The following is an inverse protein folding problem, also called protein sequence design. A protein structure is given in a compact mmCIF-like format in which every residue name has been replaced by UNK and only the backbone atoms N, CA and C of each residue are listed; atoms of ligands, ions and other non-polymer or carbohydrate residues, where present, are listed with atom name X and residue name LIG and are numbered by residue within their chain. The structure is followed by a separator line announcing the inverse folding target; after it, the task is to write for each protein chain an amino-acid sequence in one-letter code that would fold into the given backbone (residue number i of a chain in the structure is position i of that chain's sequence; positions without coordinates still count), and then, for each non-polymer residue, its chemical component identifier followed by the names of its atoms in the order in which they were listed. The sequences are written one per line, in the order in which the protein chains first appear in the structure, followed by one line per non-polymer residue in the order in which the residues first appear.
data_IF_724540470031
#
_entry.id   IF_724540470031
#
_cell.length_a   1.000
_cell.length_b   1.000
_cell.length_c   1.000
_cell.angle_alpha   90.00
_cell.angle_beta   90.00
_cell.angle_gamma   90.00
#
_symmetry.space_group_name_H-M   'P 1'
#
loop_
_entity.id
_entity.type
_entity.pdbx_description
1 polymer ?
#
# COMPACT_ATOMS: atom_id res chain seq x y z
N UNK A 1 8.70 16.97 13.43
CA UNK A 1 7.76 17.78 12.73
C UNK A 1 7.98 16.34 11.84
N UNK A 2 7.31 15.24 11.43
CA UNK A 2 7.65 14.33 10.65
C UNK A 2 7.67 14.21 9.30
N UNK A 3 8.40 13.83 8.50
CA UNK A 3 7.79 13.58 6.86
C UNK A 3 6.57 13.46 6.53
N UNK A 4 5.81 12.99 7.08
CA UNK A 4 4.75 12.55 6.78
C UNK A 4 3.81 13.94 7.06
N UNK A 5 3.95 14.49 8.36
CA UNK A 5 3.12 15.29 8.41
C UNK A 5 3.22 16.46 7.46
N UNK A 6 4.21 16.93 7.12
CA UNK A 6 4.81 18.20 6.27
C UNK A 6 3.45 17.77 4.54
N UNK A 7 3.69 16.16 4.44
CA UNK A 7 3.23 15.90 2.90
C UNK A 7 2.20 16.02 3.49
N UNK A 8 1.26 15.60 4.46
CA UNK A 8 -0.23 15.81 4.96
C UNK A 8 -0.79 17.54 4.63
N UNK A 9 -0.04 18.49 5.72
CA UNK A 9 -0.24 19.76 5.45
C UNK A 9 -0.06 20.09 3.84
N UNK A 10 0.81 19.47 2.90
CA UNK A 10 0.71 19.93 1.75
C UNK A 10 0.29 19.05 0.88
N UNK A 11 -0.54 18.12 0.94
CA UNK A 11 -1.28 17.01 0.66
C UNK A 11 -1.78 17.39 -1.01
N UNK A 12 -2.86 19.04 -0.93
CA UNK A 12 -3.06 19.58 -1.49
C UNK A 12 -2.28 20.07 -3.25
N UNK A 13 -1.30 20.10 -2.86
CA UNK A 13 -0.31 20.56 -3.68
C UNK A 13 0.65 19.66 -4.09
N UNK A 14 0.32 19.47 -5.25
CA UNK A 14 1.21 18.10 -5.64
C UNK A 14 2.34 18.40 -6.43
N UNK A 15 2.79 19.67 -6.47
CA UNK A 15 4.14 20.69 -6.97
C UNK A 15 4.87 20.49 -5.88
N UNK A 16 4.31 21.34 -4.49
CA UNK A 16 4.81 20.76 -3.44
C UNK A 16 5.45 19.74 -2.76
N UNK A 17 4.65 18.76 -2.84
CA UNK A 17 5.34 17.26 -2.93
C UNK A 17 5.90 16.96 -3.65
N UNK A 18 5.96 16.89 -4.86
CA UNK A 18 7.07 16.55 -5.59
C UNK A 18 8.45 17.19 -5.78
N UNK A 19 8.62 18.63 -5.06
CA UNK A 19 10.17 18.57 -5.14
C UNK A 19 10.62 18.18 -3.64
N UNK A 20 9.27 18.80 -2.79
CA UNK A 20 9.70 19.04 -1.06
C UNK A 20 9.67 17.68 -0.42
N UNK A 21 8.86 16.20 -0.72
CA UNK A 21 8.17 15.52 0.15
C UNK A 21 9.06 14.35 -0.42
N UNK A 22 10.35 13.83 0.56
CA UNK A 22 11.06 12.82 0.02
C UNK A 22 10.56 11.14 0.15
N UNK A 23 9.08 11.70 0.60
CA UNK A 23 7.91 10.48 0.26
C UNK A 23 7.88 9.88 -0.80
N UNK A 24 8.16 11.18 -2.02
CA UNK A 24 7.89 10.72 -3.53
C UNK A 24 9.11 10.54 -4.64
N UNK A 25 10.06 10.16 -3.84
CA UNK A 25 11.19 9.54 -4.22
C UNK A 25 10.99 8.02 -4.85
N UNK A 26 11.61 7.43 -5.85
CA UNK A 26 11.03 6.40 -6.43
C UNK A 26 11.26 5.33 -5.77
N UNK A 27 12.02 5.05 -4.75
CA UNK A 27 12.04 4.18 -4.01
C UNK A 27 10.62 3.96 -2.98
N UNK A 28 10.38 4.92 -2.56
CA UNK A 28 9.18 5.14 -1.77
C UNK A 28 7.34 4.63 -2.77
N UNK A 29 7.40 5.44 -3.84
CA UNK A 29 6.10 5.70 -4.66
C UNK A 29 6.73 4.66 -5.90
N UNK A 30 7.15 3.47 -6.07
CA UNK A 30 7.41 2.74 -7.30
C UNK A 30 6.56 2.00 -7.76
N UNK A 31 6.09 1.59 -6.58
CA UNK A 31 5.01 0.88 -6.85
C UNK A 31 3.14 1.34 -7.29
N UNK A 32 2.99 2.43 -6.78
CA UNK A 32 2.28 3.21 -6.94
C UNK A 32 2.24 3.71 -8.45
N UNK A 33 3.19 4.26 -9.08
CA UNK A 33 4.25 4.50 -10.23
C UNK A 33 4.04 3.78 -11.24
N UNK A 34 3.86 2.38 -10.46
CA UNK A 34 3.92 0.95 -12.08
C UNK A 34 2.04 1.13 -12.55
N UNK A 35 1.47 1.43 -11.59
CA UNK A 35 -0.28 1.44 -11.74
C UNK A 35 -0.83 2.61 -12.64
N UNK A 36 -0.14 4.15 -12.12
CA UNK A 36 0.06 4.99 -13.06
C UNK A 36 0.64 5.41 -14.11
N UNK A 37 -0.19 5.72 -15.24
CA UNK A 37 0.51 6.37 -16.79
C UNK A 37 1.26 7.35 -16.33
N UNK A 38 1.17 8.27 -15.39
CA UNK A 38 1.75 9.03 -15.60
C UNK A 38 2.80 9.88 -14.43
N UNK A 39 3.81 8.82 -14.20
CA UNK A 39 4.29 9.49 -13.16
C UNK A 39 6.26 10.13 -13.42
N UNK A 40 6.09 10.67 -14.65
CA UNK A 40 6.88 11.04 -15.17
C UNK A 40 7.00 12.29 -15.44
N UNK A 41 5.68 12.82 -15.70
CA UNK A 41 5.50 14.03 -15.95
C UNK A 41 5.77 14.72 -14.59
N UNK A 42 5.50 16.11 -15.29
CA UNK A 42 6.00 17.20 -13.75
C UNK A 42 4.75 17.78 -12.89
N UNK A 43 4.75 16.98 -11.73
CA UNK A 43 4.11 16.84 -10.56
C UNK A 43 3.25 15.71 -10.66
N UNK A 44 3.43 14.16 -11.59
CA UNK A 44 3.32 13.16 -11.61
C UNK A 44 3.29 12.39 -10.38
N UNK A 45 4.37 12.60 -9.71
CA UNK A 45 4.66 11.86 -8.26
C UNK A 45 4.10 12.15 -7.58
N UNK A 46 3.99 13.29 -7.02
CA UNK A 46 3.00 14.67 -6.07
C UNK A 46 1.58 13.67 -6.04
N UNK A 47 1.09 13.67 -7.32
CA UNK A 47 -0.20 13.03 -7.61
C UNK A 47 -0.20 11.27 -7.49
N UNK A 48 0.64 10.82 -7.50
CA UNK A 48 0.81 9.07 -7.32
C UNK A 48 0.95 9.52 -5.94
N UNK A 49 1.59 10.07 -4.98
CA UNK A 49 1.81 10.21 -3.32
C UNK A 49 0.20 10.63 -3.08
N UNK A 50 -0.15 11.71 -3.45
CA UNK A 50 -1.75 11.96 -3.02
C UNK A 50 -2.39 10.96 -3.15
N UNK A 51 -2.89 10.19 -3.89
CA UNK A 51 -3.66 9.22 -4.07
C UNK A 51 -3.56 8.06 -3.23
N UNK A 52 -1.72 7.68 -2.92
CA UNK A 52 -1.54 6.69 -2.02
C UNK A 52 -1.63 7.03 -0.42
N UNK A 53 -1.85 8.22 -0.30
CA UNK A 53 -2.05 9.12 1.32
C UNK A 53 -3.89 9.14 0.94
N UNK A 54 -4.57 9.00 0.02
CA UNK A 54 -5.55 8.82 -0.10
C UNK A 54 -6.17 7.73 0.07
N UNK A 55 -5.78 6.50 0.05
CA UNK A 55 -6.13 5.00 -0.46
C UNK A 55 -5.35 4.61 0.80
N UNK A 56 -4.32 5.07 1.69
CA UNK A 56 -4.21 4.44 3.09
C UNK A 56 -5.15 4.83 4.00
N UNK A 57 -5.55 6.10 3.65
CA UNK A 57 -6.42 6.87 4.93
C UNK A 57 -8.24 6.40 4.46
N UNK A 58 -8.51 6.08 3.42
CA UNK A 58 -9.51 5.31 3.21
C UNK A 58 -10.13 3.65 4.01
N UNK A 59 -8.79 3.57 4.56
CA UNK A 59 -8.46 2.11 5.35
C UNK A 59 -8.50 2.53 6.93
N UNK A 60 -8.33 3.69 7.50
CA UNK A 60 -8.54 3.95 8.65
C UNK A 60 -10.00 4.01 9.04
N UNK A 61 -9.92 3.80 10.61
CA UNK A 61 -11.28 3.92 11.15
C UNK A 61 -11.83 4.85 11.12
N UNK A 62 -13.20 5.19 11.10
CA UNK A 62 -13.88 6.35 10.64
C UNK A 62 -13.94 7.20 11.26
N UNK A 63 -13.70 7.41 12.39
CA UNK A 63 -12.91 8.43 13.87
C UNK A 63 -11.48 9.11 13.46
N UNK A 64 -10.71 8.29 13.05
CA UNK A 64 -9.27 8.68 12.90
C UNK A 64 -9.01 9.47 11.09
N UNK A 65 -10.23 9.06 10.18
CA UNK A 65 -10.35 9.79 8.71
C UNK A 65 -10.93 11.03 8.97
N UNK A 66 -12.16 11.12 10.34
CA UNK A 66 -12.39 12.57 10.46
C UNK A 66 -11.88 13.54 10.66
N UNK A 67 -10.85 12.81 12.33
CA UNK A 67 -9.81 13.60 12.59
C UNK A 67 -8.77 13.82 11.42
N UNK A 68 -8.17 13.69 10.42
CA UNK A 68 -7.19 13.55 9.49
C UNK A 68 -8.08 14.61 8.90
N UNK A 69 -9.13 14.40 8.02
CA UNK A 69 -9.85 15.54 7.32
C UNK A 69 -10.14 16.71 7.82
N UNK A 70 -10.21 16.66 9.01
CA UNK A 70 -10.60 18.21 10.14
C UNK A 70 -9.10 18.93 9.92
N UNK A 71 -7.89 17.80 10.24
CA UNK A 71 -7.10 18.39 10.36
C UNK A 71 -5.97 19.20 9.29
N UNK A 72 -6.04 18.43 8.32
CA UNK A 72 -5.29 18.53 7.06
C UNK A 72 -6.34 19.29 5.56
N UNK A 73 -7.72 19.61 6.02
CA UNK A 73 -8.33 19.84 4.71
C UNK A 73 -7.39 21.25 4.35
N UNK A 74 -7.29 21.89 3.44
CA UNK A 74 -6.37 23.28 2.62
C UNK A 74 -8.20 23.86 2.81
N UNK A 75 -8.97 24.14 3.41
CA UNK A 75 -10.61 24.82 3.63
C UNK A 75 -11.17 25.07 5.14
N UNK A 76 -10.22 24.39 6.11
CA UNK A 76 -10.91 24.42 7.37
C UNK A 76 -10.25 25.25 8.09
N UNK A 77 -10.91 27.19 8.83
CA UNK A 77 -10.33 27.20 9.73
C UNK A 77 -10.26 26.36 11.36
N UNK A 78 -9.22 26.74 12.36
CA UNK A 78 -9.19 25.37 13.33
C UNK A 78 -10.96 25.16 13.83
N UNK A 79 -11.34 23.73 13.56
CA UNK A 79 -12.23 23.52 14.48
C UNK A 79 -13.43 24.12 15.36
N UNK A 80 -13.94 25.33 15.18
CA UNK A 80 -14.67 25.74 15.86
C UNK A 80 -15.52 24.60 16.84
N UNK A 81 -15.21 24.61 18.70
CA UNK A 81 -15.24 22.89 19.53
C UNK A 81 -16.79 22.60 19.12
N UNK A 82 -17.76 22.92 18.29
CA UNK A 82 -19.34 22.53 17.93
C UNK A 82 -19.43 21.55 17.07
N UNK A 83 -18.67 20.99 16.39
CA UNK A 83 -19.22 20.01 15.00
C UNK A 83 -19.20 18.75 15.66
N UNK A 84 -18.89 18.07 16.86
CA UNK A 84 -19.44 16.53 16.92
C UNK A 84 -18.44 15.69 16.80
N UNK A 85 -18.02 14.61 18.11
CA UNK A 85 -19.33 13.82 18.72
C UNK A 85 -19.30 14.14 19.70
N UNK A 86 -19.83 14.98 20.57
CA UNK A 86 -20.39 15.40 22.32
C UNK A 86 -19.62 15.25 23.33
N UNK A 87 -18.27 14.48 23.59
CA UNK A 87 -17.66 14.12 24.27
C UNK A 87 -16.11 14.38 25.02
N UNK A 88 -15.60 15.48 23.94
CA UNK A 88 -13.90 15.81 23.78
C UNK A 88 -13.63 16.54 25.02
N UNK A 89 -14.65 17.04 26.07
CA UNK A 89 -14.73 18.44 26.58
C UNK A 89 -13.50 17.72 27.90
N UNK A 90 -12.74 17.98 27.70
CA UNK A 90 -11.65 17.29 28.31
C UNK A 90 -10.20 17.77 28.09
N UNK A 91 -9.50 18.85 27.61
CA UNK A 91 -8.10 19.59 26.92
C UNK A 91 -7.54 19.29 25.94
N UNK A 92 -6.90 20.02 25.70
CA UNK A 92 -6.29 19.93 24.25
C UNK A 92 -5.24 19.04 24.22
N UNK A 93 -4.87 18.37 25.47
CA UNK A 93 -3.75 17.25 24.91
C UNK A 93 -4.77 15.82 24.54
N UNK A 94 -6.00 15.83 25.32
CA UNK A 94 -6.58 14.55 24.27
C UNK A 94 -6.13 15.01 22.29
N UNK A 95 -7.13 16.03 22.04
CA UNK A 95 -6.96 15.99 20.73
C UNK A 95 -5.53 15.76 19.89
N UNK A 96 -4.29 16.45 20.36
CA UNK A 96 -3.26 16.21 20.01
C UNK A 96 -2.65 14.53 20.28
N UNK A 97 -3.14 13.91 21.24
CA UNK A 97 -2.67 12.36 21.42
C UNK A 97 -3.68 11.72 20.53
N UNK A 98 -5.11 12.12 19.84
CA UNK A 98 -5.87 11.45 18.87
C UNK A 98 -5.45 11.84 17.31
N UNK A 99 -4.81 13.10 16.95
CA UNK A 99 -3.93 13.52 16.07
C UNK A 99 -2.89 12.36 15.81
N UNK A 100 -2.24 12.13 17.00
CA UNK A 100 -0.63 11.39 16.97
C UNK A 100 -1.06 9.92 16.65
N UNK A 101 -2.00 9.51 17.01
CA UNK A 101 -2.26 8.40 16.73
C UNK A 101 -3.00 8.06 15.56
N UNK A 102 -3.68 9.33 15.20
CA UNK A 102 -4.29 9.08 13.59
C UNK A 102 -3.19 9.31 12.17
N UNK A 103 -2.02 10.14 12.30
CA UNK A 103 -1.16 10.03 12.07
C UNK A 103 -0.13 8.98 11.78
N UNK A 104 0.06 8.22 12.99
CA UNK A 104 0.77 6.57 13.34
C UNK A 104 0.11 5.31 12.07
N UNK A 105 -1.35 5.95 12.59
CA UNK A 105 -2.26 4.56 12.09
C UNK A 105 -2.26 4.83 10.49
N UNK A 106 -2.33 5.85 9.71
CA UNK A 106 -1.76 6.18 8.64
C UNK A 106 -0.40 5.82 8.22
N UNK A 107 0.70 5.90 8.97
CA UNK A 107 2.03 6.09 8.37
C UNK A 107 1.89 4.55 8.80
N UNK A 108 1.62 3.99 9.82
CA UNK A 108 1.34 2.24 9.21
C UNK A 108 0.84 1.84 7.94
N UNK A 109 -0.10 2.05 7.89
CA UNK A 109 -1.32 1.60 6.55
C UNK A 109 -0.19 1.95 5.22
N UNK A 110 0.07 3.22 5.09
CA UNK A 110 1.13 3.95 3.86
C UNK A 110 2.22 2.56 3.71
N UNK A 111 2.67 2.18 4.86
CA UNK A 111 3.94 1.40 5.24
C UNK A 111 3.63 -0.16 4.50
N UNK A 112 2.45 -1.11 4.82
CA UNK A 112 2.38 -1.98 4.76
C UNK A 112 1.64 -1.63 3.16
N UNK A 113 1.18 -0.38 2.52
CA UNK A 113 1.46 -0.53 1.25
C UNK A 113 1.98 -0.10 -0.36
N UNK A 114 3.05 0.56 1.32
CA UNK A 114 4.31 1.03 0.25
C UNK A 114 5.08 -0.22 0.15
N UNK A 115 5.74 -1.27 1.37
CA UNK A 115 6.54 -1.61 1.34
C UNK A 115 5.96 -3.27 1.98
N UNK A 116 5.66 -3.59 0.25
CA UNK A 116 5.39 -5.49 0.45
C UNK A 116 6.61 -6.04 0.99
N UNK A 117 5.79 -7.13 2.25
CA UNK A 117 7.43 -8.01 2.49
C UNK A 117 7.86 -8.69 0.79
N UNK A 118 8.97 -8.65 0.95
CA UNK A 118 9.66 -9.04 0.13
C UNK A 118 10.04 -8.75 -1.69
N UNK A 119 9.49 -8.01 -1.59
CA UNK A 119 9.49 -7.23 -3.17
C UNK A 119 11.14 -7.29 -4.04
N UNK A 120 12.22 -6.73 -2.77
CA UNK A 120 13.39 -6.65 -3.47
C UNK A 120 14.10 -7.58 -4.07
N UNK A 121 14.11 -8.86 -4.09
CA UNK A 121 14.70 -9.95 -4.72
C UNK A 121 13.62 -10.09 -5.58
N UNK A 122 12.45 -9.60 -6.32
CA UNK A 122 11.36 -10.07 -7.60
C UNK A 122 12.36 -9.78 -8.82
N UNK A 123 12.74 -10.62 -9.22
CA UNK A 123 13.72 -9.87 -11.10
C UNK A 123 12.24 -9.39 -11.76
N UNK A 124 12.73 -8.28 -12.59
CA UNK A 124 11.96 -7.82 -13.12
C UNK A 124 11.13 -8.67 -14.51
N UNK A 125 10.05 -8.82 -14.64
CA UNK A 125 9.22 -9.76 -15.71
C UNK A 125 9.92 -9.62 -17.22
N UNK A 126 11.13 -9.87 -17.51
CA UNK A 126 11.19 -10.02 -18.89
C UNK A 126 10.73 -11.38 -19.03
N UNK A 127 9.85 -10.98 -20.55
CA UNK A 127 9.07 -11.78 -21.05
C UNK A 127 9.79 -13.42 -21.48
N UNK A 128 9.64 -14.15 -21.06
CA UNK A 128 10.25 -15.42 -21.48
C UNK A 128 9.98 -15.56 -23.07
N UNK A 129 11.01 -16.41 -23.30
CA UNK A 129 11.10 -17.11 -25.01
C UNK A 129 11.45 -18.30 -24.71
N UNK A 130 10.80 -19.11 -24.95
CA UNK A 130 11.26 -20.33 -25.65
C UNK A 130 10.91 -21.38 -24.11
N UNK A 131 10.25 -21.23 -23.29
CA UNK A 131 10.08 -21.93 -21.94
C UNK A 131 8.64 -21.63 -21.69
N UNK A 132 7.39 -21.49 -22.76
CA UNK A 132 5.96 -21.21 -22.53
C UNK A 132 5.86 -22.44 -21.76
N UNK A 133 5.76 -23.62 -22.09
CA UNK A 133 5.49 -24.94 -22.03
C UNK A 133 5.97 -25.28 -20.70
N UNK A 134 7.08 -25.43 -20.34
CA UNK A 134 7.37 -25.55 -18.92
C UNK A 134 6.88 -24.87 -18.07
N UNK A 135 6.57 -23.59 -18.04
CA UNK A 135 5.88 -22.74 -17.67
C UNK A 135 4.40 -23.20 -17.19
N UNK A 136 3.72 -23.38 -18.31
CA UNK A 136 2.58 -24.54 -18.19
C UNK A 136 2.25 -25.35 -17.85
N UNK A 137 3.41 -26.31 -17.85
CA UNK A 137 3.02 -28.10 -17.09
C UNK A 137 3.58 -27.32 -15.44
N UNK A 138 4.34 -26.32 -15.31
CA UNK A 138 4.88 -26.11 -13.61
C UNK A 138 3.22 -25.79 -13.29
N UNK A 139 2.59 -25.07 -13.83
CA UNK A 139 1.38 -23.98 -13.01
C UNK A 139 0.29 -25.01 -13.17
N UNK A 140 0.10 -26.36 -13.96
CA UNK A 140 -0.54 -27.35 -13.68
C UNK A 140 -0.64 -28.41 -12.85
N UNK A 141 0.89 -28.41 -12.41
CA UNK A 141 1.02 -29.08 -11.23
C UNK A 141 0.88 -28.59 -9.95
N UNK A 142 1.36 -27.27 -10.05
CA UNK A 142 0.87 -26.56 -8.52
C UNK A 142 -0.57 -26.66 -8.53
N UNK A 143 -1.63 -26.22 -9.30
CA UNK A 143 -2.83 -26.44 -9.17
C UNK A 143 -3.74 -27.76 -9.00
N UNK A 144 -2.90 -28.65 -9.07
CA UNK A 144 -3.26 -29.63 -8.83
C UNK A 144 -2.39 -29.60 -7.34
N UNK A 145 -1.93 -28.90 -6.15
CA UNK A 145 -1.53 -29.01 -5.13
C UNK A 145 -0.46 -29.72 -4.69
N UNK A 146 0.53 -30.24 -6.16
CA UNK A 146 1.53 -30.68 -6.18
C UNK A 146 2.59 -29.94 -5.95
N UNK A 147 4.05 -30.05 -5.24
CA UNK A 147 5.62 -29.43 -5.54
C UNK A 147 6.54 -29.67 -6.35
N UNK A 148 7.01 -28.12 -7.08
CA UNK A 148 7.43 -28.53 -8.04
C UNK A 148 9.20 -28.11 -7.49
N UNK A 149 9.92 -28.90 -8.11
CA UNK A 149 11.07 -28.28 -7.68
C UNK A 149 11.83 -28.18 -9.22
N UNK A 150 12.16 -26.48 -9.30
CA UNK A 150 13.19 -25.98 -10.56
C UNK A 150 14.83 -25.97 -10.45
N UNK A 151 15.34 -27.16 -11.28
CA UNK A 151 16.63 -27.66 -11.82
C UNK A 151 17.20 -27.16 -12.80
N UNK A 152 18.55 -27.18 -12.90
CA UNK A 152 19.40 -26.99 -13.84
C UNK A 152 20.85 -25.94 -13.93
N UNK A 153 21.66 -25.72 -14.86
CA UNK A 153 22.84 -24.40 -15.28
C UNK A 153 22.65 -23.39 -14.43
N UNK A 154 23.94 -22.86 -14.22
CA UNK A 154 23.71 -21.38 -13.89
C UNK A 154 22.93 -20.24 -15.42
N UNK A 155 22.79 -19.94 -15.13
CA UNK A 155 22.40 -18.42 -15.79
C UNK A 155 21.34 -19.15 -16.95
N UNK A 156 20.95 -20.07 -16.60
CA UNK A 156 19.87 -20.50 -17.30
C UNK A 156 18.18 -20.48 -17.42
N UNK A 157 17.96 -18.52 -16.03
CA UNK A 157 16.69 -18.40 -16.16
C UNK A 157 15.28 -19.42 -15.32
N UNK A 158 16.46 -20.09 -14.15
CA UNK A 158 15.21 -20.54 -13.65
C UNK A 158 14.62 -19.22 -12.36
N UNK A 159 14.79 -18.46 -11.77
CA UNK A 159 14.55 -17.40 -11.04
C UNK A 159 13.38 -16.98 -11.82
N UNK A 160 13.76 -16.40 -13.05
CA UNK A 160 13.01 -15.61 -14.16
C UNK A 160 11.82 -16.82 -14.25
N UNK A 161 11.88 -17.84 -14.33
CA UNK A 161 10.81 -19.04 -14.18
C UNK A 161 9.87 -19.06 -13.24
N UNK A 162 10.45 -18.97 -12.15
CA UNK A 162 9.95 -18.95 -10.40
C UNK A 162 9.43 -17.53 -10.58
N UNK A 163 9.66 -16.76 -10.73
CA UNK A 163 9.31 -15.01 -10.73
C UNK A 163 7.92 -15.16 -11.87
N UNK A 164 8.04 -15.92 -13.14
CA UNK A 164 6.75 -16.14 -13.87
C UNK A 164 5.83 -17.03 -13.25
N UNK A 165 6.35 -17.94 -13.06
CA UNK A 165 5.22 -18.93 -12.01
C UNK A 165 4.31 -18.32 -10.95
N UNK A 166 5.04 -17.38 -9.87
CA UNK A 166 4.79 -16.82 -9.45
C UNK A 166 3.39 -15.35 -9.28
N UNK A 167 3.50 -14.80 -10.12
CA UNK A 167 2.88 -14.10 -10.93
C UNK A 167 1.79 -14.43 -10.83
N UNK A 168 1.65 -15.72 -12.40
CA UNK A 168 0.37 -16.12 -13.03
C UNK A 168 -0.47 -16.73 -11.75
N UNK A 169 0.27 -17.08 -10.96
CA UNK A 169 -0.34 -17.76 -9.39
C UNK A 169 -0.99 -17.47 -9.40
N UNK A 170 -0.29 -15.42 -8.51
CA UNK A 170 -1.24 -14.84 -7.84
C UNK A 170 -2.41 -14.07 -8.65
N UNK A 171 -2.42 -13.85 -9.66
CA UNK A 171 -3.40 -13.77 -10.60
C UNK A 171 -4.73 -14.51 -10.36
N UNK A 172 -4.29 -15.39 -10.93
CA UNK A 172 -5.61 -16.99 -10.49
C UNK A 172 -6.28 -16.91 -8.90
N UNK A 173 -5.39 -16.51 -7.95
CA UNK A 173 -5.65 -16.94 -6.27
C UNK A 173 -6.26 -15.62 -5.99
N UNK A 174 -6.77 -14.75 -6.65
CA UNK A 174 -8.06 -13.56 -6.03
C UNK A 174 -9.19 -14.60 -5.66
N UNK A 175 -8.88 -15.41 -4.22
CA UNK A 175 -9.44 -16.03 -3.30
C UNK A 175 -10.43 -14.73 -2.75
N UNK A 176 -11.47 -14.69 -2.85
CA UNK A 176 -12.30 -13.47 -1.67
C UNK A 176 -11.38 -14.13 -0.39
N UNK A 177 -10.80 -12.69 0.30
CA UNK A 177 -11.05 -12.96 1.52
C UNK A 177 -12.17 -12.83 2.48
N UNK A 178 -12.63 -14.26 2.26
CA UNK A 178 -14.16 -14.48 3.77
C UNK A 178 -13.06 -14.44 4.96
N UNK A 179 -13.53 -13.36 5.67
CA UNK A 179 -13.45 -13.50 7.12
C UNK A 179 -13.16 -14.58 7.80
N UNK A 180 -11.95 -14.36 8.68
CA UNK A 180 -12.00 -15.74 9.56
C UNK A 180 -12.72 -15.12 10.48
N UNK A 181 -13.83 -15.61 10.34
CA UNK A 181 -14.62 -15.53 11.71
C UNK A 181 -14.28 -17.09 12.61
N UNK A 182 -13.49 -16.90 13.49
CA UNK A 182 -13.04 -17.98 14.65
C UNK A 182 -14.52 -18.31 15.20
N UNK A 183 -14.76 -19.75 14.74
CA UNK A 183 -16.09 -20.47 15.83
C UNK A 183 -15.53 -21.25 16.21
N UNK A 184 -15.56 -21.11 17.26
CA UNK A 184 -15.07 -22.52 18.60
C UNK A 184 -16.48 -22.92 18.37
N UNK A 185 -16.15 -24.71 18.33
CA UNK A 185 -17.34 -25.38 18.57
C UNK A 185 -16.18 -26.62 18.97
N UNK A 186 -16.65 -26.83 20.54
CA UNK A 186 -17.11 -27.26 21.06
C UNK A 186 -17.71 -29.10 21.15
N UNK A 187 -16.77 -29.63 21.86
CA UNK A 187 -16.90 -31.03 22.03
C UNK A 187 -18.07 -30.91 22.77
N UNK A 188 -19.30 -31.84 22.91
CA UNK A 188 -20.34 -32.36 23.76
C UNK A 188 -21.56 -32.77 22.92
#
# INVERSE_FOLDING_TARGET
MSELEQALEHCADADWLTTHSPLTSPYFIGNFVRDGRNADALGGRGHVLQRALRDAAALLRDDQQRLLRLSFSSASPMPTPTASPANWVGRGAAYYRHRTAAIQALAQQLHQTIVPPLHLEQPRFARMVGREDVLTACLAALRQKQTIAITGGSGIGKTTLGAALAAQWMVHQRIPLRAFTGSRCGLG
#
